data_IF_156690222394
#
_entry.id   IF_156690222394
#
_cell.length_a   1.000
_cell.length_b   1.000
_cell.length_c   1.000
_cell.angle_alpha   90.00
_cell.angle_beta   90.00
_cell.angle_gamma   90.00
#
_symmetry.space_group_name_H-M   'P 1'
#
loop_
_entity.id
_entity.type
_entity.pdbx_description
1 polymer ?
#
# COMPACT_ATOMS: atom_id res chain seq x y z
N UNK A 1 -6.93 23.37 -1.81
CA UNK A 1 -7.81 22.89 -0.66
C UNK A 1 -8.55 21.16 -1.15
N UNK A 2 -8.52 19.91 -0.58
CA UNK A 2 -8.91 18.62 -1.03
C UNK A 2 -10.35 18.87 0.36
N UNK A 3 -11.51 18.11 -0.30
CA UNK A 3 -12.27 17.83 0.62
C UNK A 3 -12.04 15.79 0.67
N UNK A 4 -13.02 15.45 1.80
CA UNK A 4 -12.73 14.06 1.65
C UNK A 4 -13.80 13.54 1.29
N UNK A 5 -13.37 12.33 0.76
CA UNK A 5 -14.47 11.39 -0.25
C UNK A 5 -15.40 11.12 0.81
N UNK A 6 -16.53 11.04 -0.14
CA UNK A 6 -17.62 10.08 0.84
C UNK A 6 -17.37 8.62 0.43
N UNK A 7 -17.22 8.13 -0.19
CA UNK A 7 -17.64 6.67 -0.54
C UNK A 7 -16.26 6.07 -0.51
N UNK A 8 -15.68 5.05 0.16
CA UNK A 8 -14.92 4.10 0.24
C UNK A 8 -14.33 3.72 -1.14
N UNK A 9 -13.40 3.47 -1.12
CA UNK A 9 -12.43 3.28 -2.45
C UNK A 9 -12.74 2.60 -3.11
N UNK A 10 -13.26 2.62 -4.37
CA UNK A 10 -14.20 1.72 -5.43
C UNK A 10 -12.97 0.37 -5.91
N UNK A 11 -13.25 -0.86 -6.55
CA UNK A 11 -12.31 -1.99 -6.96
C UNK A 11 -12.93 -1.69 -8.39
N UNK A 12 -11.84 -1.87 -9.10
CA UNK A 12 -12.38 -1.84 -10.29
C UNK A 12 -11.72 -3.26 -11.12
N UNK A 13 -12.79 -3.77 -11.77
CA UNK A 13 -12.11 -4.73 -12.81
C UNK A 13 -11.89 -4.42 -13.84
N UNK A 14 -10.60 -5.22 -14.12
CA UNK A 14 -9.38 -4.66 -15.32
C UNK A 14 -9.05 -6.23 -15.81
N UNK A 15 -8.70 -5.80 -17.01
CA UNK A 15 -7.96 -7.20 -17.89
C UNK A 15 -6.95 -7.44 -17.09
N UNK A 16 -6.39 -7.22 -15.90
CA UNK A 16 -5.39 -7.67 -15.52
C UNK A 16 -5.58 -8.16 -14.03
N UNK A 17 -6.66 -7.63 -13.72
CA UNK A 17 -7.00 -8.02 -11.88
C UNK A 17 -8.14 -7.00 -11.45
N UNK A 18 -8.23 -7.41 -10.45
CA UNK A 18 -9.23 -6.24 -9.33
C UNK A 18 -8.27 -4.97 -8.74
N UNK A 19 -8.42 -4.05 -9.24
CA UNK A 19 -7.60 -3.25 -8.63
C UNK A 19 -8.04 -1.83 -8.11
N UNK A 20 -7.63 -0.93 -7.10
CA UNK A 20 -7.96 0.26 -6.25
C UNK A 20 -6.81 1.11 -6.06
N UNK A 21 -7.09 2.42 -5.62
CA UNK A 21 -6.37 3.01 -6.01
C UNK A 21 -6.66 4.26 -4.63
N UNK A 22 -5.77 4.36 -3.99
CA UNK A 22 -6.10 5.29 -2.75
C UNK A 22 -4.56 6.44 -2.47
N UNK A 23 -4.96 7.14 -2.22
CA UNK A 23 -4.09 8.61 -2.40
C UNK A 23 -3.19 8.81 -1.10
N UNK A 24 -1.63 8.70 -1.42
CA UNK A 24 -1.24 9.57 -0.05
C UNK A 24 -1.70 9.35 1.55
N UNK A 25 -2.04 10.07 2.22
CA UNK A 25 -2.96 10.14 3.41
C UNK A 25 -3.61 8.75 3.66
N UNK A 26 -4.29 8.46 2.46
CA UNK A 26 -5.46 7.25 2.65
C UNK A 26 -5.01 6.21 3.62
N UNK A 27 -3.36 6.03 3.22
CA UNK A 27 -2.82 4.72 3.60
C UNK A 27 -2.34 5.00 5.21
N UNK A 28 -2.33 5.70 5.53
CA UNK A 28 -2.20 6.05 7.01
C UNK A 28 -3.77 5.43 7.73
N UNK A 29 -5.00 5.19 7.32
CA UNK A 29 -5.95 4.53 7.86
C UNK A 29 -6.04 2.95 7.75
N UNK A 30 -5.78 2.31 8.15
CA UNK A 30 -5.69 0.55 8.14
C UNK A 30 -6.79 -0.30 8.13
N UNK A 31 -7.65 0.92 8.48
CA UNK A 31 -9.35 0.74 8.26
C UNK A 31 -9.74 1.19 6.70
N UNK A 32 -9.04 1.79 5.96
CA UNK A 32 -9.58 2.50 4.70
C UNK A 32 -9.07 1.53 4.22
N UNK A 33 -7.56 0.74 4.30
CA UNK A 33 -6.83 0.22 3.12
C UNK A 33 -7.91 -1.38 3.51
N UNK A 34 -8.48 -1.34 4.43
CA UNK A 34 -9.26 -2.78 4.59
C UNK A 34 -10.25 -2.89 3.70
N UNK A 35 -10.90 -1.95 3.34
CA UNK A 35 -12.25 -1.94 2.70
C UNK A 35 -12.20 -2.49 1.48
N UNK A 36 -11.24 -2.26 0.67
CA UNK A 36 -10.72 -2.31 -0.72
C UNK A 36 -10.65 -3.73 -1.00
N UNK A 37 -9.50 -4.27 0.30
CA UNK A 37 -9.11 -5.35 0.17
C UNK A 37 -10.46 -6.32 0.44
N UNK A 38 -11.04 -6.11 1.49
CA UNK A 38 -12.31 -6.93 2.09
C UNK A 38 -13.80 -6.95 0.67
N UNK A 39 -13.82 -5.89 0.11
CA UNK A 39 -14.46 -5.88 -1.83
C UNK A 39 -13.57 -6.53 -2.79
N UNK A 40 -12.37 -7.05 -2.67
CA UNK A 40 -11.40 -7.83 -3.13
C UNK A 40 -10.29 -7.51 -4.14
N UNK A 41 -10.30 -6.21 -3.96
CA UNK A 41 -8.96 -5.90 -4.74
C UNK A 41 -7.41 -7.02 -4.70
N UNK A 42 -6.58 -6.91 -5.15
CA UNK A 42 -5.57 -7.86 -5.43
C UNK A 42 -4.59 -6.87 -5.70
N UNK A 43 -4.85 -5.71 -6.58
CA UNK A 43 -3.74 -5.12 -6.49
C UNK A 43 -4.78 -3.25 -6.07
N UNK A 44 -3.62 -2.71 -5.09
CA UNK A 44 -3.56 -0.86 -4.40
C UNK A 44 -2.60 -0.43 -5.33
N UNK A 45 -2.85 0.61 -5.86
CA UNK A 45 -2.06 1.61 -5.96
C UNK A 45 -2.45 2.70 -5.76
N UNK A 46 -0.94 3.22 -5.16
CA UNK A 46 -1.04 4.56 -4.35
C UNK A 46 -0.01 5.69 -4.57
N UNK A 47 -0.48 6.83 -5.59
CA UNK A 47 0.49 8.01 -5.52
C UNK A 47 0.46 8.67 -4.38
N UNK A 48 1.57 8.89 -4.07
CA UNK A 48 1.91 9.47 -2.65
C UNK A 48 3.15 10.69 -2.68
N UNK A 49 2.72 11.38 -1.84
CA UNK A 49 3.78 12.81 -2.02
C UNK A 49 3.84 12.56 -0.54
N UNK A 50 4.88 11.89 0.22
CA UNK A 50 5.70 11.54 1.34
C UNK A 50 6.67 12.80 1.69
N UNK A 51 6.62 13.81 2.82
CA UNK A 51 7.17 15.15 3.27
C UNK A 51 8.48 13.77 3.97
N UNK A 52 9.82 14.13 3.95
CA UNK A 52 10.96 13.60 4.90
C UNK A 52 11.13 14.21 5.85
N UNK A 53 11.33 13.14 7.05
CA UNK A 53 11.01 13.61 8.56
C UNK A 53 12.33 12.53 9.08
N UNK A 54 12.96 13.15 9.81
CA UNK A 54 13.89 12.57 10.55
C UNK A 54 13.53 11.35 11.29
N UNK A 55 14.85 10.06 11.10
CA UNK A 55 14.59 8.99 11.36
C UNK A 55 15.51 8.46 11.85
N UNK A 56 15.67 7.53 12.50
CA UNK A 56 16.98 6.57 12.91
C UNK A 56 17.75 6.25 11.96
N UNK A 57 19.21 6.09 11.98
CA UNK A 57 20.13 5.80 11.11
C UNK A 57 19.46 4.15 10.71
N UNK A 58 19.66 3.75 9.30
CA UNK A 58 19.60 2.26 9.21
C UNK A 58 17.75 1.95 8.67
N UNK A 59 17.02 3.05 9.39
CA UNK A 59 15.90 2.70 9.40
C UNK A 59 15.05 3.09 8.15
N UNK A 60 14.34 2.20 7.68
CA UNK A 60 13.43 2.44 6.33
C UNK A 60 12.21 3.55 6.67
N UNK A 61 12.02 4.39 5.98
CA UNK A 61 10.89 5.81 6.17
C UNK A 61 9.20 4.95 6.34
N UNK A 62 8.52 5.25 7.37
CA UNK A 62 7.83 4.63 8.19
C UNK A 62 6.52 4.55 7.36
N UNK A 63 6.67 5.87 6.20
CA UNK A 63 5.64 5.28 5.02
C UNK A 63 6.09 3.95 4.03
N UNK A 64 6.83 3.40 4.16
CA UNK A 64 7.73 2.24 3.24
C UNK A 64 6.96 1.07 4.37
N UNK A 65 7.11 1.27 5.54
CA UNK A 65 7.16 0.56 6.48
C UNK A 65 5.15 0.16 6.49
N UNK A 66 5.07 1.40 6.37
CA UNK A 66 3.58 1.43 6.51
C UNK A 66 2.71 0.53 4.95
N UNK A 67 3.02 1.02 4.50
CA UNK A 67 2.80 0.04 2.82
C UNK A 67 3.22 -1.19 3.09
N UNK A 68 3.93 -1.93 3.58
CA UNK A 68 4.33 -3.30 3.54
C UNK A 68 3.52 -3.66 4.80
N UNK A 69 3.39 -3.21 5.78
CA UNK A 69 2.25 -3.67 6.87
C UNK A 69 0.70 -3.88 6.25
N UNK A 70 0.47 -2.57 5.74
CA UNK A 70 -0.85 -2.91 5.26
C UNK A 70 -1.13 -3.96 3.83
N UNK A 71 0.28 -3.90 3.52
CA UNK A 71 -0.01 -5.27 2.14
C UNK A 71 -0.36 -6.57 3.17
N UNK A 72 0.64 -6.80 3.99
CA UNK A 72 0.30 -7.86 4.76
C UNK A 72 -0.31 -8.20 5.38
N UNK A 73 -1.04 -7.67 5.96
CA UNK A 73 -2.29 -7.81 7.06
C UNK A 73 -3.54 -7.62 5.91
N UNK A 74 -4.01 -7.49 5.33
CA UNK A 74 -4.83 -7.57 3.96
C UNK A 74 -4.23 -8.19 3.36
N UNK A 75 -3.36 -9.23 2.75
CA UNK A 75 -2.78 -10.78 1.95
C UNK A 75 -3.16 -9.49 0.21
N UNK A 76 -3.21 -8.42 -0.18
CA UNK A 76 -3.10 -7.70 -1.39
C UNK A 76 -1.42 -6.93 -1.40
N UNK A 77 -1.16 -6.93 -3.13
CA UNK A 77 -0.15 -6.39 -3.57
C UNK A 77 -0.37 -4.82 -3.55
N UNK A 78 0.83 -4.12 -3.21
CA UNK A 78 0.54 -2.60 -3.13
C UNK A 78 1.78 -2.17 -3.89
N UNK A 79 1.59 -1.23 -4.74
CA UNK A 79 2.44 -0.42 -5.31
C UNK A 79 2.33 1.28 -5.14
N UNK A 80 3.43 1.93 -4.46
CA UNK A 80 3.45 3.13 -4.03
C UNK A 80 4.36 3.55 -5.04
N UNK A 81 3.72 5.33 -5.81
CA UNK A 81 4.29 5.89 -5.76
C UNK A 81 4.79 7.13 -6.14
N UNK A 82 6.03 7.49 -5.38
CA UNK A 82 6.03 8.59 -4.48
C UNK A 82 7.12 10.09 -5.45
N UNK A 83 7.19 10.89 -4.58
CA UNK A 83 7.52 11.95 -4.85
C UNK A 83 9.11 12.15 -4.67
N UNK A 84 10.03 12.75 -5.32
CA UNK A 84 11.23 12.73 -4.88
C UNK A 84 12.12 14.23 -5.29
N UNK A 85 13.30 13.97 -4.56
CA UNK A 85 13.77 15.98 -4.30
C UNK A 85 12.99 16.86 -3.40
N UNK A 86 13.76 17.90 -3.82
CA UNK A 86 12.86 19.39 -2.75
C UNK A 86 11.85 19.79 -3.66
N UNK A 87 10.92 19.79 -2.96
CA UNK A 87 10.37 21.33 -3.80
C UNK A 87 9.52 22.48 -2.82
N UNK A 88 9.42 23.55 -2.99
CA UNK A 88 8.76 24.97 -2.02
C UNK A 88 9.47 24.94 -0.41
N UNK A 89 10.97 24.15 -0.48
CA UNK A 89 11.48 24.07 0.79
C UNK A 89 11.24 23.00 1.37
N UNK A 90 10.25 22.13 1.08
CA UNK A 90 10.10 20.53 1.56
C UNK A 90 10.87 19.53 0.80
N UNK A 91 11.59 18.66 1.08
CA UNK A 91 12.20 17.41 0.97
C UNK A 91 11.30 16.08 1.10
N UNK A 92 11.11 15.10 -0.23
CA UNK A 92 10.66 14.22 -0.40
C UNK A 92 11.29 13.01 -0.13
N UNK A 93 10.48 11.93 0.71
CA UNK A 93 11.33 10.73 1.01
C UNK A 93 11.53 9.91 -0.47
N UNK A 94 10.75 10.02 -1.71
CA UNK A 94 11.08 9.51 -2.88
C UNK A 94 11.24 7.86 -2.49
N UNK A 95 10.38 7.12 -1.72
CA UNK A 95 10.62 5.76 -0.75
C UNK A 95 9.55 5.25 -2.31
N UNK A 96 8.93 5.29 -3.53
CA UNK A 96 8.55 4.35 -4.08
C UNK A 96 8.91 2.86 -4.26
N UNK A 97 7.87 2.39 -4.07
CA UNK A 97 7.96 0.65 -3.45
C UNK A 97 6.76 -0.55 -4.04
N UNK A 98 7.34 -1.25 -4.79
CA UNK A 98 6.32 -2.48 -4.70
C UNK A 98 6.40 -3.49 -3.64
N UNK A 99 5.54 -3.53 -3.42
CA UNK A 99 5.50 -5.09 -2.10
C UNK A 99 4.21 -6.02 -2.95
N UNK A 100 4.55 -7.33 -2.35
CA UNK A 100 3.94 -8.39 -2.23
C UNK A 100 2.43 -8.53 -1.21
N UNK A 101 2.14 -9.61 -1.47
CA UNK A 101 0.72 -9.74 -0.54
C UNK A 101 1.31 -10.50 0.80
N UNK A 102 2.74 -10.57 0.90
CA UNK A 102 3.36 -11.25 2.50
C UNK A 102 3.59 -9.65 2.71
N UNK A 103 3.94 -8.74 2.56
CA UNK A 103 4.56 -7.27 2.87
C UNK A 103 5.56 -7.52 2.49
N UNK A 104 6.72 -7.77 1.63
CA UNK A 104 8.35 -8.10 1.21
C UNK A 104 7.95 -6.97 -0.33
N UNK A 105 9.22 -6.50 -0.06
CA UNK A 105 9.44 -5.58 -1.12
C UNK A 105 9.56 -6.21 -2.44
N UNK A 106 9.23 -5.80 -3.85
CA UNK A 106 9.38 -6.71 -5.34
C UNK A 106 10.95 -5.80 -5.47
N UNK A 107 10.25 -4.78 -5.48
CA UNK A 107 11.45 -3.42 -6.10
C UNK A 107 11.17 -2.39 -5.44
N UNK A 108 12.59 -1.93 -5.34
CA UNK A 108 12.29 -0.49 -3.92
C UNK A 108 12.81 -1.09 -2.71
N UNK A 109 12.58 -0.33 -1.75
CA UNK A 109 12.31 1.57 -1.92
C UNK A 109 13.24 2.33 -3.05
N UNK A 110 13.01 2.93 -3.69
CA UNK A 110 14.07 3.91 -4.03
C UNK A 110 14.30 4.97 -2.79
N UNK A 111 15.35 5.28 -2.68
CA UNK A 111 16.26 6.23 -1.81
C UNK A 111 16.40 7.75 -2.13
N UNK A 112 15.36 8.56 -2.38
CA UNK A 112 14.72 9.63 -2.69
C UNK A 112 15.75 10.02 -4.00
N UNK A 113 15.94 9.26 -4.81
CA UNK A 113 15.86 9.48 -6.33
C UNK A 113 15.19 9.11 -7.31
N UNK A 114 14.84 10.02 -8.03
CA UNK A 114 14.18 9.60 -9.57
C UNK A 114 15.19 8.04 -9.85
N UNK A 115 13.18 7.21 -10.04
CA UNK A 115 13.74 6.07 -10.72
C UNK A 115 12.44 5.18 -11.25
N UNK A 116 12.60 4.23 -11.80
CA UNK A 116 11.70 3.24 -12.52
C UNK A 116 11.28 2.08 -11.58
N UNK A 117 10.47 1.51 -11.03
CA UNK A 117 10.28 0.35 -10.49
C UNK A 117 9.52 -0.66 -11.19
N UNK A 118 10.08 -2.12 -11.54
CA UNK A 118 9.76 -2.76 -12.22
C UNK A 118 9.50 -4.02 -11.45
N UNK A 119 8.19 -4.78 -10.97
CA UNK A 119 8.38 -6.39 -11.02
C UNK A 119 6.67 -6.97 -11.72
N UNK A 120 6.89 -8.30 -11.53
CA UNK A 120 5.88 -9.20 -12.05
C UNK A 120 5.17 -9.78 -11.16
N UNK A 121 4.08 -9.53 -11.20
CA UNK A 121 2.99 -9.51 -9.98
C UNK A 121 2.04 -10.85 -10.66
N UNK A 122 1.66 -12.02 -9.93
CA UNK A 122 0.94 -13.03 -9.63
C UNK A 122 -0.42 -12.43 -9.25
N UNK A 123 -1.55 -11.60 -9.60
CA UNK A 123 -2.71 -10.86 -8.75
C UNK A 123 -3.35 -11.89 -8.29
N UNK A 124 -3.43 -13.80 -8.57
CA UNK A 124 -4.23 -14.29 -7.94
C UNK A 124 -4.04 -14.57 -6.72
N UNK A 125 -2.49 -14.77 -6.33
CA UNK A 125 -1.93 -14.74 -4.97
C UNK A 125 -2.65 -14.16 -3.60
N UNK A 126 -2.99 -12.77 -4.49
CA UNK A 126 -3.85 -11.75 -3.21
C UNK A 126 -5.20 -12.33 -3.07
N UNK A 127 -5.57 -13.37 -3.96
CA UNK A 127 -6.77 -14.20 -3.47
C UNK A 127 -6.94 -15.01 -2.40
N UNK A 128 -5.79 -15.60 -1.81
CA UNK A 128 -5.78 -16.15 -0.95
C UNK A 128 -5.45 -15.85 0.37
N UNK A 129 -6.09 -15.79 1.18
CA UNK A 129 -6.04 -15.00 2.33
C UNK A 129 -5.93 -15.60 3.60
N UNK A 130 -5.44 -16.89 3.41
CA UNK A 130 -4.98 -17.92 4.51
C UNK A 130 -3.52 -17.43 5.38
N UNK A 131 -2.84 -17.17 5.81
CA UNK A 131 -1.65 -17.20 6.64
C UNK A 131 -0.92 -18.63 7.19
N UNK A 132 -2.01 -19.32 7.20
CA UNK A 132 -1.48 -21.11 7.97
C UNK A 132 -2.86 -21.29 7.57
N UNK A 133 -2.36 -23.07 8.25
CA UNK A 133 -3.45 -23.96 8.30
C UNK A 133 -4.96 -23.79 8.83
N UNK A 134 -5.28 -22.56 9.91
CA UNK A 134 -5.85 -22.14 10.69
C UNK A 134 -6.12 -20.70 11.32
N UNK A 135 -5.25 -19.88 10.21
CA UNK A 135 -5.56 -18.27 10.39
C UNK A 135 -6.05 -17.84 8.81
N UNK A 136 -7.00 -17.33 8.87
CA UNK A 136 -7.83 -16.76 7.68
C UNK A 136 -7.99 -14.95 7.90
N UNK A 137 -6.79 -13.98 7.42
CA UNK A 137 -6.88 -13.04 7.88
C UNK A 137 -8.45 -12.16 7.60
N UNK A 138 -9.31 -12.62 6.79
CA UNK A 138 -10.77 -11.94 6.41
C UNK A 138 -11.65 -12.33 7.05
N UNK A 139 -11.55 -13.86 7.36
CA UNK A 139 -12.42 -14.54 7.85
C UNK A 139 -12.59 -14.71 9.12
N UNK A 140 -11.36 -14.56 10.16
CA UNK A 140 -11.47 -14.61 11.16
C UNK A 140 -11.28 -13.11 12.23
N UNK A 141 -11.69 -12.34 11.36
CA UNK A 141 -12.08 -11.00 11.92
C UNK A 141 -13.43 -11.41 12.59
N UNK A 142 -13.44 -10.20 14.08
CA UNK A 142 -14.49 -9.98 14.68
C UNK A 142 -15.52 -8.87 14.57
N UNK A 143 -15.75 -8.47 13.67
CA UNK A 143 -16.56 -6.88 13.21
C UNK A 143 -17.45 -6.50 14.35
N UNK A 144 -18.18 -7.65 14.92
CA UNK A 144 -19.15 -7.16 15.87
C UNK A 144 -18.10 -6.46 17.19
N UNK A 145 -17.03 -6.62 17.31
CA UNK A 145 -16.25 -6.60 18.54
C UNK A 145 -15.24 -4.78 18.27
N UNK A 146 -15.75 -4.25 16.96
CA UNK A 146 -15.19 -2.83 16.86
C UNK A 146 -15.53 -2.32 15.81
#
# INVERSE_FOLDING_TARGET
IFEAGEQPPPVVATRFGRIAVMVCYDLEFPEWVRLPALSGAQLLCAPVNWPAAPRPEGERPAEVVRVQANASVNRLFIAACDRCGQERGVDWVGGSVIVDADGYPLDGPLQGEAGMLLARLDLAEADEKRISAHNHVHRDRRPELY
#
